data_IF_285149227408
#
_entry.id   IF_285149227408
#
_cell.length_a   1.000
_cell.length_b   1.000
_cell.length_c   1.000
_cell.angle_alpha   90.00
_cell.angle_beta   90.00
_cell.angle_gamma   90.00
#
_symmetry.space_group_name_H-M   'P 1'
#
loop_
_entity.id
_entity.type
_entity.pdbx_description
1 polymer ?
#
# COMPACT_ATOMS: atom_id res chain seq x y z
N UNK A 1 -15.68 3.89 12.70
CA UNK A 1 -15.79 2.28 12.91
C UNK A 1 -14.45 1.66 11.36
N UNK A 2 -14.22 0.93 11.76
CA UNK A 2 -13.42 0.11 11.49
C UNK A 2 -13.64 -1.48 10.66
N UNK A 3 -13.25 -1.55 9.70
CA UNK A 3 -13.78 -2.39 8.63
C UNK A 3 -12.49 -3.80 8.47
N UNK A 4 -12.65 -4.83 8.61
CA UNK A 4 -11.76 -5.61 8.21
C UNK A 4 -12.10 -6.66 7.45
N UNK A 5 -11.26 -6.86 6.42
CA UNK A 5 -11.73 -7.47 5.53
C UNK A 5 -10.46 -8.20 4.69
N UNK A 6 -10.55 -9.84 4.57
CA UNK A 6 -9.27 -10.52 4.28
C UNK A 6 -9.23 -10.63 2.49
N UNK A 7 -8.11 -10.28 2.63
CA UNK A 7 -7.46 -10.31 0.71
C UNK A 7 -7.66 -11.59 0.73
N UNK A 8 -7.87 -12.50 -0.51
CA UNK A 8 -7.88 -13.87 -0.84
C UNK A 8 -6.98 -13.84 -2.87
N UNK A 9 -6.70 -12.68 -3.01
CA UNK A 9 -6.77 -12.66 -4.26
C UNK A 9 -5.24 -11.66 -4.39
N UNK A 10 -4.10 -11.78 -5.03
CA UNK A 10 -2.85 -10.70 -5.00
C UNK A 10 -3.04 -9.86 -6.06
N UNK A 11 -3.88 -10.29 -6.88
CA UNK A 11 -4.28 -9.49 -7.98
C UNK A 11 -5.68 -8.27 -7.25
N UNK A 12 -6.10 -8.49 -6.59
CA UNK A 12 -6.93 -7.34 -5.89
C UNK A 12 -6.33 -6.68 -4.91
N UNK A 13 -4.82 -7.35 -4.15
CA UNK A 13 -4.03 -6.17 -3.66
C UNK A 13 -3.72 -5.12 -4.29
N UNK A 14 -2.80 -5.37 -4.98
CA UNK A 14 -2.15 -5.21 -6.22
C UNK A 14 -2.54 -3.70 -6.66
N UNK A 15 -3.99 -3.88 -6.76
CA UNK A 15 -5.06 -3.25 -7.27
C UNK A 15 -5.19 -1.63 -6.30
N UNK A 16 -5.03 -2.12 -4.62
CA UNK A 16 -4.65 -1.08 -3.66
C UNK A 16 -3.60 0.11 -4.05
N UNK A 17 -3.03 -0.48 -4.65
CA UNK A 17 -2.02 0.54 -5.06
C UNK A 17 -2.45 1.38 -6.15
N UNK A 18 -3.51 1.00 -7.07
CA UNK A 18 -4.13 1.63 -8.13
C UNK A 18 -4.85 2.92 -8.06
N UNK A 19 -5.59 2.35 -6.92
CA UNK A 19 -6.76 2.91 -6.31
C UNK A 19 -6.72 4.34 -5.67
N UNK A 20 -6.42 5.52 -6.68
CA UNK A 20 -6.60 6.95 -5.50
C UNK A 20 -7.65 6.94 -5.69
N UNK A 21 -8.83 7.04 -4.13
CA UNK A 21 -10.00 6.85 -4.07
C UNK A 21 -10.67 8.26 -4.30
N UNK A 22 -9.87 9.84 -4.07
CA UNK A 22 -10.43 10.70 -4.58
C UNK A 22 -9.99 12.24 -5.58
N UNK A 23 -8.86 11.90 -5.84
CA UNK A 23 -7.83 12.81 -7.11
C UNK A 23 -6.69 12.31 -7.70
N UNK A 24 -7.31 11.71 -8.63
CA UNK A 24 -5.65 11.00 -9.80
C UNK A 24 -5.06 12.56 -10.35
N UNK A 25 -5.33 13.90 -10.17
CA UNK A 25 -4.74 15.12 -10.29
C UNK A 25 -4.55 16.19 -9.24
N UNK A 26 -3.60 16.18 -8.35
CA UNK A 26 -2.63 16.94 -7.43
C UNK A 26 -2.20 16.60 -6.67
N UNK A 27 -1.33 17.19 -5.53
CA UNK A 27 -0.29 16.85 -4.56
C UNK A 27 -0.95 16.12 -3.78
N UNK A 28 -1.97 15.54 -3.55
CA UNK A 28 -2.70 14.41 -2.91
C UNK A 28 -3.21 13.23 -3.03
N UNK A 29 -2.00 13.06 -3.84
CA UNK A 29 -2.29 11.17 -3.76
C UNK A 29 -1.42 10.71 -3.71
N UNK A 30 -2.60 10.02 -2.21
CA UNK A 30 -2.00 9.79 -0.81
C UNK A 30 -1.12 8.43 -1.38
N UNK A 31 -0.26 8.56 -0.79
CA UNK A 31 0.78 7.44 -1.00
C UNK A 31 1.32 6.79 0.53
N UNK A 32 1.24 5.36 0.56
CA UNK A 32 0.95 4.95 1.38
C UNK A 32 2.60 4.61 2.25
N UNK A 33 2.35 4.49 3.57
CA UNK A 33 3.50 4.26 4.43
C UNK A 33 4.16 3.41 4.69
N UNK A 34 5.33 2.56 5.10
CA UNK A 34 5.40 1.16 5.78
C UNK A 34 5.76 1.59 7.32
N UNK A 35 4.94 0.62 7.72
CA UNK A 35 4.77 0.60 9.31
C UNK A 35 4.89 -0.97 10.06
N UNK A 36 5.66 -0.99 11.35
CA UNK A 36 5.45 -2.02 12.04
C UNK A 36 6.88 -2.37 11.70
N UNK A 37 7.10 -3.70 12.89
CA UNK A 37 8.46 -3.93 13.34
C UNK A 37 8.80 -5.16 11.84
N UNK A 38 8.20 -5.96 11.01
CA UNK A 38 8.30 -6.46 9.91
C UNK A 38 8.82 -5.66 8.73
N UNK A 39 8.09 -4.55 8.43
CA UNK A 39 8.51 -3.29 7.36
C UNK A 39 9.80 -3.26 7.48
N UNK A 40 10.20 -2.43 9.02
CA UNK A 40 11.62 -2.45 9.49
C UNK A 40 12.54 -2.93 9.35
N UNK A 41 12.23 -4.87 9.82
CA UNK A 41 13.35 -6.12 9.11
C UNK A 41 13.58 -5.79 8.41
N UNK A 42 12.58 -5.31 7.19
CA UNK A 42 12.94 -5.56 5.33
C UNK A 42 13.90 -4.25 4.98
N UNK A 43 14.01 -3.30 5.99
CA UNK A 43 14.20 -2.24 5.52
C UNK A 43 13.37 -1.24 4.92
N UNK A 44 12.28 -1.14 4.63
CA UNK A 44 10.89 -0.60 4.37
C UNK A 44 10.27 0.28 5.36
N UNK A 45 10.84 1.44 5.14
CA UNK A 45 10.53 2.88 5.69
C UNK A 45 9.89 3.87 5.05
N UNK A 46 9.18 4.52 5.45
CA UNK A 46 8.54 5.76 4.28
C UNK A 46 7.85 5.52 3.49
N UNK A 47 8.04 6.50 2.39
CA UNK A 47 6.64 5.52 1.43
C UNK A 47 6.98 4.55 0.66
N UNK A 48 5.81 3.90 0.26
CA UNK A 48 5.75 2.98 0.00
C UNK A 48 5.23 2.96 -1.86
N UNK A 49 6.73 2.78 -2.69
CA UNK A 49 6.63 2.58 -3.74
C UNK A 49 6.47 0.96 -4.43
N UNK A 50 5.31 1.23 -5.65
CA UNK A 50 5.18 0.33 -6.24
C UNK A 50 6.07 -0.79 -6.43
N UNK A 51 7.22 -0.73 -7.03
CA UNK A 51 8.48 -1.92 -7.09
C UNK A 51 8.58 -2.99 -5.27
N UNK A 52 8.16 -2.22 -4.21
CA UNK A 52 8.77 -2.62 -3.28
C UNK A 52 7.19 -3.38 -2.52
N UNK A 53 6.23 -3.15 -2.91
CA UNK A 53 4.94 -3.09 -2.36
C UNK A 53 4.55 -4.83 -3.36
N UNK A 54 5.06 -5.02 -4.63
CA UNK A 54 4.51 -5.76 -5.68
C UNK A 54 5.68 -7.14 -5.19
N UNK A 55 6.66 -6.75 -4.21
CA UNK A 55 7.59 -8.13 -3.98
C UNK A 55 6.86 -8.74 -2.65
N UNK A 56 6.31 -8.31 -1.35
CA UNK A 56 5.69 -8.18 -0.34
C UNK A 56 4.40 -9.11 -0.50
N UNK A 57 3.32 -8.57 -1.39
CA UNK A 57 2.12 -8.96 -1.45
C UNK A 57 1.79 -10.07 -2.78
#
# INVERSE_FOLDING_TARGET
MLRITRQYSTAAVKKYYEHSDYYQEGPNALKGYWFGVGAKRLGLVGEVHKQQFDRVV
#
